data_IF_161981978367
#
_entry.id   IF_161981978367
#
_cell.length_a   1.000
_cell.length_b   1.000
_cell.length_c   1.000
_cell.angle_alpha   90.00
_cell.angle_beta   90.00
_cell.angle_gamma   90.00
#
_symmetry.space_group_name_H-M   'P 1'
#
loop_
_entity.id
_entity.type
_entity.pdbx_description
1 polymer ?
#
# COMPACT_ATOMS: atom_id res chain seq x y z
N UNK A 1 49.86 -53.06 -5.87
CA UNK A 1 48.56 -53.54 -5.66
C UNK A 1 47.76 -52.26 -6.58
N UNK A 2 47.03 -52.97 -7.15
CA UNK A 2 46.15 -52.43 -8.54
C UNK A 2 44.75 -52.04 -7.98
N UNK A 3 45.11 -50.65 -7.97
CA UNK A 3 44.08 -50.08 -8.21
C UNK A 3 42.82 -49.38 -9.40
N UNK A 4 42.04 -50.50 -10.25
CA UNK A 4 40.95 -50.07 -11.13
C UNK A 4 40.01 -48.63 -10.68
N UNK A 5 40.42 -47.65 -11.52
CA UNK A 5 39.65 -46.80 -11.93
C UNK A 5 38.74 -47.07 -13.19
N UNK A 6 37.35 -46.73 -12.39
CA UNK A 6 36.15 -46.51 -13.17
C UNK A 6 35.74 -45.69 -13.58
N UNK A 7 35.40 -45.21 -14.73
CA UNK A 7 34.82 -44.07 -15.50
C UNK A 7 33.39 -44.42 -15.62
N UNK A 8 32.85 -43.21 -15.12
CA UNK A 8 31.15 -43.42 -15.66
C UNK A 8 31.16 -42.25 -17.29
N UNK A 9 30.42 -43.24 -17.64
CA UNK A 9 29.92 -42.59 -19.03
C UNK A 9 28.94 -41.68 -18.78
N UNK A 10 29.00 -40.98 -19.80
CA UNK A 10 27.70 -39.67 -19.19
C UNK A 10 27.26 -39.55 -20.90
N UNK A 11 26.16 -40.10 -20.59
CA UNK A 11 25.04 -39.72 -21.75
C UNK A 11 24.26 -38.46 -21.65
N UNK A 12 24.82 -38.10 -22.94
CA UNK A 12 24.03 -36.16 -23.57
C UNK A 12 22.27 -37.25 -24.07
N UNK A 13 21.47 -36.59 -23.01
CA UNK A 13 20.38 -36.16 -23.98
C UNK A 13 19.62 -35.33 -24.49
N UNK A 14 20.26 -35.49 -26.20
CA UNK A 14 19.78 -34.58 -26.72
C UNK A 14 18.22 -33.91 -26.37
N UNK A 15 17.98 -32.43 -26.35
CA UNK A 15 16.58 -31.89 -26.26
C UNK A 15 16.51 -31.48 -27.48
N UNK A 16 15.46 -32.16 -28.39
CA UNK A 16 14.55 -31.60 -29.62
C UNK A 16 13.79 -30.53 -29.25
N UNK A 17 14.43 -29.57 -29.84
CA UNK A 17 13.55 -28.06 -29.47
C UNK A 17 12.33 -28.32 -30.52
N UNK A 18 11.14 -28.79 -30.45
CA UNK A 18 9.75 -28.65 -31.47
C UNK A 18 9.70 -26.94 -31.43
N UNK A 19 10.24 -26.88 -32.79
CA UNK A 19 9.92 -25.71 -33.76
C UNK A 19 8.73 -25.75 -34.03
N UNK A 20 7.28 -25.31 -33.18
CA UNK A 20 5.98 -24.51 -34.00
C UNK A 20 5.97 -23.68 -34.49
N UNK A 21 5.42 -24.08 -35.64
CA UNK A 21 5.38 -22.77 -36.84
C UNK A 21 4.49 -21.24 -36.02
N UNK A 22 4.80 -20.60 -35.85
CA UNK A 22 4.16 -19.14 -35.74
C UNK A 22 3.50 -18.79 -36.74
N UNK A 23 1.62 -19.41 -36.76
CA UNK A 23 0.84 -18.87 -37.80
C UNK A 23 0.61 -17.17 -37.50
N UNK A 24 0.96 -16.46 -38.45
CA UNK A 24 1.44 -14.99 -38.54
C UNK A 24 -1.05 -14.47 -38.72
N UNK A 25 -1.30 -14.67 -37.91
CA UNK A 25 -2.98 -14.20 -37.98
C UNK A 25 -2.59 -12.59 -37.66
N UNK A 26 -2.96 -11.62 -38.73
CA UNK A 26 -2.83 -10.60 -38.60
C UNK A 26 -3.69 -9.76 -37.58
N UNK A 27 -3.50 -8.08 -37.29
CA UNK A 27 -3.85 -7.57 -36.09
C UNK A 27 -5.37 -7.82 -36.25
N UNK A 28 -6.52 -7.70 -35.20
CA UNK A 28 -7.76 -7.79 -35.04
C UNK A 28 -8.04 -6.52 -34.29
N UNK A 29 -8.67 -5.15 -35.07
CA UNK A 29 -8.80 -4.37 -34.42
C UNK A 29 -9.97 -4.59 -33.98
N UNK A 30 -9.43 -3.89 -32.51
CA UNK A 30 -10.72 -3.63 -31.46
C UNK A 30 -10.75 -4.67 -29.87
N UNK A 31 -9.44 -4.97 -29.39
CA UNK A 31 -9.37 -5.02 -28.35
C UNK A 31 -9.55 -3.91 -27.29
N UNK A 32 -11.07 -4.01 -27.20
CA UNK A 32 -11.11 -3.04 -26.14
C UNK A 32 -10.43 -2.99 -25.21
N UNK A 33 -9.99 -1.69 -24.56
CA UNK A 33 -9.38 -1.69 -23.21
C UNK A 33 -11.07 -1.84 -22.45
N UNK A 34 -10.53 -3.13 -21.73
CA UNK A 34 -12.10 -3.02 -20.34
C UNK A 34 -10.75 -2.07 -19.31
N UNK A 35 -11.74 -1.01 -19.22
CA UNK A 35 -11.31 -0.58 -17.95
C UNK A 35 -10.88 -1.62 -16.65
N UNK A 36 -9.77 -1.52 -16.20
CA UNK A 36 -9.47 -1.86 -14.63
C UNK A 36 -10.57 -2.16 -13.95
N UNK A 37 -11.06 -3.29 -13.97
CA UNK A 37 -12.10 -2.75 -12.45
C UNK A 37 -12.09 -1.89 -11.78
N UNK A 38 -12.42 -1.06 -10.96
CA UNK A 38 -12.32 -0.29 -9.75
C UNK A 38 -11.99 -1.17 -8.95
N UNK A 39 -11.05 -1.47 -8.47
CA UNK A 39 -10.57 -2.16 -6.84
C UNK A 39 -11.65 -2.21 -5.86
N UNK A 40 -11.95 -3.24 -5.47
CA UNK A 40 -13.33 -3.53 -4.13
C UNK A 40 -12.42 -2.04 -3.00
N UNK A 41 -13.76 -1.44 -2.54
CA UNK A 41 -13.21 -0.68 -1.80
C UNK A 41 -12.71 -1.27 -0.75
N UNK A 42 -11.47 -0.62 -0.33
CA UNK A 42 -11.01 -0.90 1.29
C UNK A 42 -11.98 -1.19 2.73
N UNK A 43 -12.02 -2.11 3.19
CA UNK A 43 -12.63 -1.89 4.28
C UNK A 43 -12.47 -0.53 5.33
N UNK A 44 -13.42 0.68 5.75
CA UNK A 44 -13.31 1.71 6.34
C UNK A 44 -14.17 1.68 7.54
N UNK A 45 -13.56 2.32 8.87
CA UNK A 45 -14.54 2.44 9.70
C UNK A 45 -15.19 4.04 9.23
N UNK A 46 -14.70 4.90 8.26
CA UNK A 46 -15.53 6.21 8.24
C UNK A 46 -17.09 5.82 7.53
N UNK A 47 -17.84 5.77 8.01
CA UNK A 47 -19.28 6.07 7.37
C UNK A 47 -19.31 6.38 6.16
N UNK A 48 -18.63 7.46 6.12
CA UNK A 48 -19.04 8.19 4.99
C UNK A 48 -17.46 8.45 4.02
N UNK A 49 -17.37 7.52 3.35
CA UNK A 49 -15.86 7.25 3.14
C UNK A 49 -15.41 8.77 1.99
N UNK A 50 -14.23 9.17 1.46
CA UNK A 50 -14.04 9.95 0.51
C UNK A 50 -14.28 9.16 -0.52
N UNK A 51 -15.04 9.76 -2.14
CA UNK A 51 -15.35 9.11 -3.33
C UNK A 51 -13.86 8.60 -3.88
N UNK A 52 -13.28 8.00 -4.42
CA UNK A 52 -12.79 7.35 -5.58
C UNK A 52 -11.99 8.24 -6.16
N UNK A 53 -10.76 8.68 -6.79
CA UNK A 53 -10.03 9.73 -7.67
C UNK A 53 -10.48 9.36 -9.37
N UNK A 54 -10.93 10.20 -9.71
CA UNK A 54 -11.52 9.85 -11.19
C UNK A 54 -10.31 9.20 -12.06
N UNK A 55 -10.51 8.08 -12.63
CA UNK A 55 -10.17 7.73 -13.60
C UNK A 55 -8.96 8.22 -14.15
N UNK A 56 -9.12 9.17 -14.95
CA UNK A 56 -7.64 10.02 -15.41
C UNK A 56 -7.08 11.02 -14.49
N UNK A 57 -7.09 11.38 -12.97
CA UNK A 57 -6.31 11.82 -12.06
C UNK A 57 -4.77 11.72 -12.38
N UNK A 58 -4.23 12.52 -12.86
CA UNK A 58 -2.73 12.62 -13.13
C UNK A 58 -1.67 14.04 -11.79
N UNK A 59 -2.66 14.88 -11.41
CA UNK A 59 -1.89 15.62 -9.91
C UNK A 59 -2.49 15.10 -8.87
N UNK A 60 -2.03 15.65 -7.87
CA UNK A 60 -1.78 15.30 -5.89
C UNK A 60 -3.35 15.99 -6.41
N UNK A 61 -3.89 16.92 -6.17
CA UNK A 61 -5.43 17.79 -6.07
C UNK A 61 -6.20 16.66 -6.68
N UNK A 62 -6.16 15.77 -7.61
CA UNK A 62 -7.13 15.37 -8.31
C UNK A 62 -7.08 13.75 -7.44
N UNK A 63 -5.96 13.44 -7.24
CA UNK A 63 -5.85 11.79 -6.10
C UNK A 63 -6.63 12.14 -4.53
N UNK A 64 -6.31 13.43 -3.89
CA UNK A 64 -6.75 13.73 -2.63
C UNK A 64 -8.38 14.36 -3.29
N UNK A 65 -9.28 13.25 -2.77
CA UNK A 65 -10.50 13.12 -2.91
C UNK A 65 -11.07 13.65 -1.42
N UNK A 66 -10.37 13.79 -0.02
CA UNK A 66 -10.78 13.89 1.17
C UNK A 66 -11.01 15.37 1.54
N UNK A 67 -12.30 15.53 1.90
CA UNK A 67 -12.65 16.72 2.49
C UNK A 67 -11.84 18.06 3.51
N UNK A 68 -11.49 19.00 3.28
CA UNK A 68 -11.04 19.98 4.10
C UNK A 68 -11.40 19.67 5.82
N UNK A 69 -13.05 19.38 5.36
CA UNK A 69 -13.55 19.22 6.83
C UNK A 69 -13.38 17.95 7.77
N UNK A 70 -13.18 16.64 6.45
CA UNK A 70 -12.62 15.94 7.36
C UNK A 70 -10.72 15.77 7.93
N UNK A 71 -10.34 16.32 6.94
CA UNK A 71 -8.93 16.77 7.39
C UNK A 71 -8.78 18.05 9.03
N UNK A 72 -9.68 18.14 9.04
CA UNK A 72 -9.49 19.24 10.00
C UNK A 72 -9.67 18.50 11.14
N UNK A 73 -11.25 17.31 10.91
CA UNK A 73 -11.74 16.83 12.00
C UNK A 73 -10.41 15.58 12.59
N UNK A 74 -9.66 15.47 11.60
CA UNK A 74 -8.63 14.58 11.79
C UNK A 74 -7.56 15.02 12.96
N UNK A 75 -7.22 16.70 12.96
CA UNK A 75 -6.61 17.12 13.42
C UNK A 75 -6.93 17.40 15.04
N UNK A 76 -8.57 17.14 14.62
CA UNK A 76 -8.65 17.83 16.15
C UNK A 76 -8.83 16.23 17.34
N UNK A 77 -8.00 15.77 17.69
CA UNK A 77 -7.52 14.98 18.79
C UNK A 77 -7.74 15.48 19.80
N UNK A 78 -7.94 14.51 21.07
CA UNK A 78 -8.27 14.78 22.38
C UNK A 78 -7.27 14.11 22.45
N UNK A 79 -6.45 15.09 23.30
CA UNK A 79 -5.39 15.01 23.86
C UNK A 79 -5.82 13.98 25.89
N UNK A 80 -7.11 14.36 26.44
CA UNK A 80 -7.52 13.63 27.45
C UNK A 80 -7.69 12.00 27.34
N UNK A 81 -7.91 11.62 26.14
CA UNK A 81 -8.43 10.02 25.57
C UNK A 81 -7.01 9.25 26.15
N UNK A 82 -7.81 8.37 27.00
CA UNK A 82 -6.67 7.18 27.32
C UNK A 82 -6.05 6.57 25.71
N UNK A 83 -4.89 6.98 25.33
CA UNK A 83 -3.93 6.12 24.57
C UNK A 83 -3.24 4.80 24.69
N UNK A 84 -3.12 4.16 24.06
CA UNK A 84 -2.08 3.36 24.15
C UNK A 84 -1.33 3.47 22.66
N UNK A 85 0.01 3.73 23.30
CA UNK A 85 1.36 3.45 22.45
C UNK A 85 1.59 2.58 22.03
N UNK A 86 2.05 2.09 20.85
CA UNK A 86 2.10 1.15 19.53
C UNK A 86 3.87 0.87 19.54
N UNK A 87 4.12 2.43 19.58
CA UNK A 87 5.65 2.59 18.94
C UNK A 87 5.61 3.14 17.58
N UNK A 88 6.98 2.94 16.83
CA UNK A 88 6.78 4.06 15.93
C UNK A 88 7.01 3.33 14.76
N UNK A 89 7.01 3.61 13.39
CA UNK A 89 7.38 3.10 12.40
C UNK A 89 7.90 3.56 11.22
N UNK A 90 8.27 2.94 10.26
CA UNK A 90 8.82 3.89 8.66
C UNK A 90 7.35 4.14 8.19
N UNK A 91 6.89 5.04 7.82
CA UNK A 91 5.74 5.27 7.01
C UNK A 91 6.17 5.34 5.34
N UNK A 92 5.90 5.26 4.25
CA UNK A 92 6.13 5.69 2.84
C UNK A 92 4.27 6.15 2.04
N UNK A 93 4.33 6.48 1.16
CA UNK A 93 3.29 6.82 0.25
C UNK A 93 2.80 5.42 0.01
N UNK A 94 1.32 5.61 1.09
CA UNK A 94 0.67 4.01 -0.03
C UNK A 94 0.01 4.49 -0.87
N UNK A 95 -1.10 3.90 -1.76
CA UNK A 95 -1.47 3.83 -2.99
C UNK A 95 -2.53 5.49 -3.26
N UNK A 96 -2.07 5.86 -4.11
CA UNK A 96 -2.54 7.39 -4.26
C UNK A 96 -3.98 7.64 -4.50
N UNK A 97 -4.65 5.99 -5.03
CA UNK A 97 -6.06 5.85 -5.32
C UNK A 97 -6.67 5.32 -4.42
N UNK A 98 -6.14 4.82 -3.21
CA UNK A 98 -7.12 4.79 -2.08
C UNK A 98 -7.45 6.21 -1.66
N UNK A 99 -8.53 6.30 -1.22
CA UNK A 99 -8.89 8.08 -0.45
C UNK A 99 -9.35 7.86 1.22
N UNK A 100 -9.44 8.59 1.69
CA UNK A 100 -9.39 9.02 3.32
C UNK A 100 -8.39 8.75 4.04
N UNK A 101 -8.10 8.94 4.86
CA UNK A 101 -7.35 9.41 6.17
C UNK A 101 -6.67 8.12 6.97
N UNK A 102 -5.86 7.62 6.72
CA UNK A 102 -5.52 6.07 7.01
C UNK A 102 -3.97 5.60 7.08
N UNK A 103 -3.50 4.81 8.04
CA UNK A 103 -2.07 4.24 7.89
C UNK A 103 -1.83 2.76 7.87
N UNK A 104 -1.70 2.22 6.92
CA UNK A 104 -1.78 0.78 7.15
C UNK A 104 -0.22 0.15 7.40
N UNK A 105 -0.53 -0.45 8.49
CA UNK A 105 0.65 -0.65 9.70
C UNK A 105 0.71 -2.37 10.16
N UNK A 106 2.08 -2.79 10.48
CA UNK A 106 1.68 -4.56 11.08
C UNK A 106 1.82 -4.07 12.44
N UNK A 107 1.71 -2.54 13.49
CA UNK A 107 1.13 -2.69 14.51
C UNK A 107 -0.02 -2.89 14.95
N UNK A 108 -1.30 -3.07 13.75
CA UNK A 108 -1.98 -3.45 14.70
C UNK A 108 -2.64 -4.48 13.69
N UNK A 109 -3.63 -5.41 14.37
CA UNK A 109 -4.14 -6.94 13.86
C UNK A 109 -5.67 -6.31 12.99
N UNK A 110 -6.72 -5.76 13.78
CA UNK A 110 -7.85 -5.14 13.34
C UNK A 110 -7.62 -3.98 12.69
N UNK A 111 -8.30 -3.12 11.89
CA UNK A 111 -9.23 -2.53 11.81
C UNK A 111 -9.47 -1.13 12.70
N UNK A 112 -9.03 -0.15 13.33
CA UNK A 112 -9.17 0.59 14.48
C UNK A 112 -8.91 1.67 14.26
N UNK A 113 -9.20 2.83 14.79
CA UNK A 113 -9.69 4.10 14.90
C UNK A 113 -7.55 4.62 16.13
N UNK A 114 -7.11 5.14 15.87
CA UNK A 114 -5.79 5.92 16.17
C UNK A 114 -5.31 6.91 15.97
N UNK A 115 -4.24 7.58 17.03
CA UNK A 115 -3.78 8.41 16.51
C UNK A 115 -1.88 8.61 16.15
N UNK A 116 -1.76 9.37 14.67
CA UNK A 116 -0.02 9.29 14.36
C UNK A 116 0.27 10.48 14.50
N UNK A 117 1.56 10.64 15.06
CA UNK A 117 2.30 11.38 15.57
C UNK A 117 3.55 11.60 14.79
N UNK A 118 4.08 13.14 13.85
CA UNK A 118 4.84 13.22 13.37
C UNK A 118 5.11 14.75 13.49
N UNK A 119 6.22 15.04 13.78
CA UNK A 119 6.86 16.26 14.51
C UNK A 119 6.15 16.75 15.42
N UNK A 120 5.46 16.52 16.12
CA UNK A 120 4.74 17.04 17.20
C UNK A 120 3.11 17.52 16.69
N UNK A 121 3.22 16.92 15.42
CA UNK A 121 1.98 17.39 15.07
C UNK A 121 0.89 15.65 14.93
N UNK A 122 -0.43 16.05 15.30
CA UNK A 122 -0.86 14.96 15.71
C UNK A 122 -2.05 14.78 14.61
N UNK A 123 -2.69 13.77 14.26
CA UNK A 123 -3.75 13.30 13.50
C UNK A 123 -4.47 11.83 13.63
N UNK A 124 -5.85 11.90 14.49
CA UNK A 124 -6.82 10.78 14.28
C UNK A 124 -6.84 10.20 12.70
N UNK A 125 -6.72 9.15 12.65
CA UNK A 125 -7.17 8.14 11.38
C UNK A 125 -7.12 6.58 11.91
N UNK A 126 -7.40 6.03 10.61
CA UNK A 126 -7.96 4.62 10.81
C UNK A 126 -6.73 3.87 10.47
N UNK A 127 -6.28 2.99 11.56
CA UNK A 127 -5.05 2.06 11.42
C UNK A 127 -5.50 0.85 10.98
N UNK A 128 -5.18 0.45 9.93
CA UNK A 128 -4.99 -1.05 8.78
C UNK A 128 -4.37 -1.99 8.87
N UNK A 129 -4.43 -2.94 9.45
CA UNK A 129 -3.57 -4.13 9.46
C UNK A 129 -2.73 -4.71 8.20
N UNK A 130 -1.43 -4.11 7.61
CA UNK A 130 -0.77 -4.26 7.09
C UNK A 130 -0.42 -6.05 6.57
N UNK A 131 -0.28 -7.00 7.43
CA UNK A 131 -0.55 -8.27 7.63
C UNK A 131 1.31 -8.39 7.69
N UNK A 132 1.98 -7.41 7.24
CA UNK A 132 3.72 -7.57 7.61
C UNK A 132 3.79 -7.89 8.95
N UNK A 133 5.07 -8.90 8.85
CA UNK A 133 6.14 -9.01 10.44
C UNK A 133 6.29 -7.31 11.09
N UNK A 134 6.49 -7.41 12.11
CA UNK A 134 6.98 -6.04 13.17
C UNK A 134 7.78 -5.33 12.75
N UNK A 135 8.49 -4.50 12.15
CA UNK A 135 9.27 -3.72 11.79
C UNK A 135 9.58 -4.09 9.63
N UNK A 136 8.40 -4.42 9.32
CA UNK A 136 7.94 -4.21 7.74
C UNK A 136 8.03 -2.70 7.29
N UNK A 137 7.59 -2.14 7.90
CA UNK A 137 7.65 -0.67 7.39
C UNK A 137 5.57 -0.40 7.56
N UNK A 138 5.54 0.53 6.87
CA UNK A 138 3.61 1.55 7.09
C UNK A 138 3.75 2.12 6.13
N UNK A 139 2.57 1.97 5.34
CA UNK A 139 2.25 3.00 4.10
C UNK A 139 1.07 3.61 4.65
N UNK A 140 1.04 4.95 4.15
CA UNK A 140 0.27 6.66 4.95
C UNK A 140 -0.54 6.76 3.20
N UNK A 141 -1.30 7.47 3.81
CA UNK A 141 -2.65 7.81 2.62
C UNK A 141 -2.02 9.08 2.12
N UNK A 142 -2.00 9.40 0.74
CA UNK A 142 -1.75 10.55 0.59
C UNK A 142 -2.84 11.66 1.38
N UNK A 143 -3.72 11.65 1.41
CA UNK A 143 -4.66 12.86 2.48
C UNK A 143 -4.23 12.84 4.02
N UNK A 144 -3.48 11.43 4.51
CA UNK A 144 -2.67 11.67 6.14
C UNK A 144 -1.65 12.19 5.43
N UNK A 145 -0.66 12.23 4.68
CA UNK A 145 0.51 12.93 4.70
C UNK A 145 0.31 14.22 4.70
N UNK A 146 -0.50 15.06 3.50
CA UNK A 146 -0.84 16.45 3.96
C UNK A 146 -1.53 16.64 4.85
N UNK A 147 -2.36 16.32 5.64
CA UNK A 147 -2.66 16.51 7.09
C UNK A 147 -1.93 16.66 7.65
N UNK A 148 -0.99 15.93 7.90
CA UNK A 148 0.49 15.85 9.22
C UNK A 148 1.92 16.45 8.42
N UNK A 149 1.51 17.20 7.31
CA UNK A 149 2.46 18.46 6.31
C UNK A 149 3.89 17.15 6.38
N UNK A 150 3.76 15.82 6.14
CA UNK A 150 5.03 15.07 5.54
C UNK A 150 5.01 15.16 4.10
N UNK A 151 6.08 15.67 3.67
CA UNK A 151 6.66 15.85 2.51
C UNK A 151 6.36 14.44 1.39
N UNK A 152 5.73 14.03 0.18
CA UNK A 152 5.17 12.93 -0.57
C UNK A 152 6.28 12.01 -0.47
N UNK A 153 7.72 12.64 -0.63
CA UNK A 153 8.66 11.71 -1.34
C UNK A 153 9.18 11.47 -0.28
N UNK A 154 8.90 11.44 1.31
CA UNK A 154 10.23 11.45 2.13
C UNK A 154 9.73 10.03 3.05
N UNK A 155 10.25 9.17 3.60
CA UNK A 155 10.28 8.18 4.50
C UNK A 155 10.33 8.79 5.77
N UNK A 156 8.67 9.07 6.19
CA UNK A 156 8.54 9.42 7.52
C UNK A 156 8.73 8.60 8.76
N UNK A 157 9.63 8.51 9.91
CA UNK A 157 9.28 8.27 11.40
C UNK A 157 8.03 8.74 11.86
N UNK A 158 7.07 8.11 11.93
CA UNK A 158 5.90 8.27 12.53
C UNK A 158 5.56 7.55 14.15
N UNK A 159 5.06 8.14 15.34
CA UNK A 159 4.54 7.48 16.36
C UNK A 159 3.10 6.93 15.93
N UNK A 160 2.61 6.26 16.47
CA UNK A 160 1.60 5.05 16.46
C UNK A 160 0.59 5.12 17.75
N UNK A 161 -0.48 5.34 18.00
CA UNK A 161 -1.05 5.18 19.07
C UNK A 161 -2.52 4.70 19.23
N UNK A 162 -3.31 4.28 19.86
CA UNK A 162 -4.68 3.46 19.57
C UNK A 162 -5.58 4.44 21.06
N UNK A 163 -6.81 4.85 20.78
CA UNK A 163 -7.68 4.76 21.84
C UNK A 163 -8.33 3.93 22.00
#
# INVERSE_FOLDING_TARGET
MRILALIPVFALAACETMMQPVSATGPAPGAGVTPAAAGTPAPTLNPNPPPPPPVAARTVDQFDTTSDADKAAALAVDDTAPVKDLGTTLATLGPPAEPGIWLKTPLVSALTMGVVSYKGKDAKMELRPSGGEAGSGSQISLAAMQTLGIPLTEIAEVSVSVE
#
